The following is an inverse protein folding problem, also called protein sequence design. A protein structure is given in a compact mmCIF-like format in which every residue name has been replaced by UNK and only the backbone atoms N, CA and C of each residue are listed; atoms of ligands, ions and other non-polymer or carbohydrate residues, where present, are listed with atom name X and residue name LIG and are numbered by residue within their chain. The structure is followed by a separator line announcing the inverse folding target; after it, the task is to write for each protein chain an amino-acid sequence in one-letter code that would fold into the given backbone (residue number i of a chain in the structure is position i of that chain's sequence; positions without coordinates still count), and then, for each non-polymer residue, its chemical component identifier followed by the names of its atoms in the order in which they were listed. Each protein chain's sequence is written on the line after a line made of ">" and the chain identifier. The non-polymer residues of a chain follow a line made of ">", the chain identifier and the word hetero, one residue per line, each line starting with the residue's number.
data_IF_161917867556
#
_entry.id   IF_161917867556
#
_cell.length_a   1.000
_cell.length_b   1.000
_cell.length_c   1.000
_cell.angle_alpha   90.00
_cell.angle_beta   90.00
_cell.angle_gamma   90.00
#
_symmetry.space_group_name_H-M   'P 1'
#
loop_
_entity.id
_entity.type
_entity.pdbx_description
1 polymer ?
#
# COMPACT_ATOMS: atom_id res chain seq x y z
N UNK A 1 -4.15 0.49 1.48
CA UNK A 1 -4.45 2.20 2.27
C UNK A 1 -5.73 1.92 3.13
N UNK A 2 -5.84 1.09 3.74
CA UNK A 2 -6.85 0.40 4.78
C UNK A 2 -8.36 1.12 5.24
N UNK A 3 -7.72 2.19 5.61
CA UNK A 3 -8.80 3.15 6.22
C UNK A 3 -9.40 4.03 5.25
N UNK A 4 -9.60 4.03 3.71
CA UNK A 4 -10.24 4.54 2.88
C UNK A 4 -11.45 3.61 2.66
N UNK A 5 -11.34 2.09 2.80
CA UNK A 5 -11.95 1.36 2.72
C UNK A 5 -13.35 1.45 3.60
N UNK A 6 -12.86 1.72 4.97
CA UNK A 6 -14.07 1.95 5.99
C UNK A 6 -13.88 3.49 6.15
N UNK A 7 -14.22 4.14 5.10
CA UNK A 7 -14.45 5.69 5.36
C UNK A 7 -13.36 6.59 6.31
N UNK A 8 -12.34 6.06 6.07
CA UNK A 8 -11.26 6.80 6.39
C UNK A 8 -10.63 8.31 5.91
N UNK A 9 -11.13 9.45 6.42
CA UNK A 9 -11.20 10.75 5.87
C UNK A 9 -9.62 11.38 4.91
N UNK A 10 -8.89 11.13 6.53
CA UNK A 10 -7.65 11.84 6.05
C UNK A 10 -6.83 10.82 4.92
N UNK A 11 -6.66 9.82 5.13
CA UNK A 11 -6.32 8.82 4.03
C UNK A 11 -6.72 8.86 2.67
N UNK A 12 -8.31 9.37 2.37
CA UNK A 12 -9.06 9.66 1.20
C UNK A 12 -8.17 11.33 0.54
N UNK A 13 -7.77 11.88 1.89
CA UNK A 13 -7.65 13.51 1.72
C UNK A 13 -5.90 12.85 1.20
N UNK A 14 -5.42 12.54 1.63
CA UNK A 14 -3.85 11.83 1.38
C UNK A 14 -3.67 11.15 -0.49
N UNK A 15 -4.10 10.18 -0.39
CA UNK A 15 -4.89 10.09 -1.38
C UNK A 15 -4.98 10.89 -2.93
N UNK A 16 -5.94 11.86 -2.53
CA UNK A 16 -6.27 12.82 -3.29
C UNK A 16 -5.10 13.64 -3.67
N UNK A 17 -4.11 13.98 -2.49
CA UNK A 17 -2.85 14.75 -2.66
C UNK A 17 -2.01 14.05 -3.55
N UNK A 18 -1.73 12.76 -3.45
CA UNK A 18 -0.12 11.82 -3.47
C UNK A 18 -1.34 12.47 -5.66
N UNK A 19 -2.61 12.13 -6.08
CA UNK A 19 -2.95 12.62 -7.44
C UNK A 19 -2.14 14.21 -7.85
N UNK A 20 -2.75 14.94 -7.21
CA UNK A 20 -2.89 16.46 -7.57
C UNK A 20 -1.23 16.54 -7.99
N UNK A 21 -0.21 15.65 -7.23
CA UNK A 21 1.08 15.63 -6.84
C UNK A 21 1.50 14.88 -8.08
N UNK A 22 0.38 14.13 -9.04
CA UNK A 22 1.53 13.48 -9.98
C UNK A 22 2.44 12.51 -9.26
N UNK A 23 2.09 11.98 -8.16
CA UNK A 23 3.20 10.75 -7.28
C UNK A 23 2.44 9.70 -7.35
N UNK A 24 1.00 9.64 -8.31
CA UNK A 24 0.53 8.09 -8.55
C UNK A 24 1.27 7.26 -9.89
N UNK A 25 2.46 7.81 -10.81
CA UNK A 25 2.08 7.44 -11.84
C UNK A 25 3.65 6.05 -11.78
N UNK A 26 3.69 5.59 -10.96
CA UNK A 26 4.63 4.72 -10.59
C UNK A 26 6.16 4.63 -10.29
N UNK A 27 6.44 6.09 -10.07
CA UNK A 27 7.83 6.12 -9.62
C UNK A 27 8.19 6.28 -8.33
N UNK A 28 6.85 6.87 -7.23
CA UNK A 28 6.96 6.81 -5.87
C UNK A 28 5.48 5.45 -5.23
N UNK A 29 6.47 4.64 -4.38
CA UNK A 29 5.59 3.52 -3.52
C UNK A 29 5.43 4.33 -2.56
N UNK A 30 3.96 4.12 -2.35
CA UNK A 30 3.41 4.34 -0.44
C UNK A 30 3.56 3.09 -0.01
N UNK A 31 3.48 3.11 0.94
CA UNK A 31 3.20 1.89 2.37
C UNK A 31 2.75 2.50 3.55
N UNK A 32 1.51 2.26 3.12
CA UNK A 32 0.73 2.63 4.98
C UNK A 32 1.16 1.46 5.86
N UNK A 33 1.11 2.32 7.32
CA UNK A 33 1.87 1.28 8.01
C UNK A 33 1.02 0.24 8.80
N UNK A 34 0.08 0.24 8.22
CA UNK A 34 -1.22 -0.55 8.31
C UNK A 34 -1.23 -2.41 7.74
N UNK A 35 -0.83 -1.38 6.59
CA UNK A 35 0.08 -2.66 5.67
C UNK A 35 1.11 -3.68 6.04
N UNK A 36 1.87 -3.13 6.79
CA UNK A 36 2.96 -4.35 7.61
C UNK A 36 2.71 -4.96 8.50
N UNK A 37 0.88 -4.76 9.27
CA UNK A 37 -0.08 -5.16 10.63
C UNK A 37 -0.73 -6.22 9.82
N UNK A 38 -1.73 -5.68 8.72
CA UNK A 38 -2.95 -6.28 8.44
C UNK A 38 -3.02 -5.95 6.63
N UNK A 39 -2.63 -7.81 6.10
CA UNK A 39 -3.10 -8.03 4.84
C UNK A 39 -4.99 -7.98 4.72
N UNK A 40 -4.84 -6.70 3.17
CA UNK A 40 -6.44 -7.34 2.43
C UNK A 40 -6.13 -8.35 1.48
N UNK A 41 -7.41 -9.14 1.38
CA UNK A 41 -7.56 -9.63 0.19
C UNK A 41 -7.85 -8.57 -1.30
N UNK A 42 -6.86 -8.87 -2.23
CA UNK A 42 -6.75 -8.08 -3.31
C UNK A 42 -6.81 -9.03 -4.50
N UNK A 43 -7.13 -10.47 -4.79
CA UNK A 43 -7.95 -11.02 -5.26
C UNK A 43 -9.46 -11.04 -4.97
N UNK A 44 -10.33 -11.02 -5.94
CA UNK A 44 -11.85 -11.10 -5.67
C UNK A 44 -12.23 -10.26 -4.55
N UNK A 45 -11.87 -9.53 -4.48
CA UNK A 45 -12.36 -8.38 -3.90
C UNK A 45 -12.82 -6.67 -4.50
N UNK A 46 -13.74 -6.54 -4.14
CA UNK A 46 -14.79 -5.41 -4.75
C UNK A 46 -14.90 -4.33 -3.25
N UNK A 47 -14.35 -3.32 -3.80
CA UNK A 47 -14.31 -1.82 -2.87
C UNK A 47 -15.61 -1.03 -3.21
N UNK A 48 -16.75 -1.11 -2.85
CA UNK A 48 -17.91 -0.67 -3.08
C UNK A 48 -17.38 1.19 -3.24
N UNK A 49 -16.35 1.32 -2.26
CA UNK A 49 -16.25 2.55 -1.46
C UNK A 49 -15.41 3.23 -2.64
N UNK A 50 -14.40 2.54 -3.77
CA UNK A 50 -13.65 3.30 -4.77
C UNK A 50 -14.58 3.14 -5.71
N UNK A 51 -15.78 2.26 -6.20
CA UNK A 51 -16.74 2.48 -7.77
C UNK A 51 -17.02 3.93 -7.97
N UNK A 52 -17.73 4.10 -7.08
CA UNK A 52 -17.74 6.19 -6.90
C UNK A 52 -17.21 7.42 -7.68
N UNK A 53 -15.86 6.70 -7.48
CA UNK A 53 -14.80 7.66 -7.64
C UNK A 53 -13.58 7.22 -8.47
N UNK A 54 -13.20 7.37 -9.33
CA UNK A 54 -11.98 7.22 -10.37
C UNK A 54 -11.04 7.45 -9.83
N UNK A 55 -10.93 8.83 -9.54
CA UNK A 55 -9.59 9.48 -9.12
C UNK A 55 -8.95 8.85 -8.00
N UNK A 56 -10.32 8.88 -6.76
CA UNK A 56 -9.58 8.14 -6.26
C UNK A 56 -9.07 6.36 -6.19
N UNK A 57 -9.50 5.69 -6.91
CA UNK A 57 -9.11 4.17 -7.75
C UNK A 57 -8.05 4.16 -8.06
N UNK A 58 -8.06 4.96 -8.65
CA UNK A 58 -6.55 5.32 -9.60
C UNK A 58 -5.44 5.48 -8.64
N UNK A 59 -5.56 6.33 -7.70
CA UNK A 59 -4.77 6.66 -6.15
C UNK A 59 -4.67 5.84 -6.00
N UNK A 60 -5.77 4.63 -5.45
CA UNK A 60 -5.61 3.52 -4.38
C UNK A 60 -4.64 2.64 -4.97
N UNK A 61 -5.23 1.97 -6.64
CA UNK A 61 -4.56 1.37 -7.54
C UNK A 61 -2.58 1.24 -7.52
N UNK A 62 -2.68 2.64 -7.27
CA UNK A 62 -0.95 3.25 -8.07
C UNK A 62 -0.35 2.97 -6.38
N UNK A 63 -1.10 2.69 -5.63
CA UNK A 63 -0.83 2.41 -3.81
C UNK A 63 -0.61 1.38 -3.87
N UNK A 64 0.89 0.54 -3.71
CA UNK A 64 0.85 -0.95 -3.65
C UNK A 64 0.60 -1.28 -2.61
N UNK A 65 -0.73 -1.98 -2.65
CA UNK A 65 -1.32 -3.16 -1.27
C UNK A 65 -0.54 -4.13 -1.33
N UNK A 66 0.85 -4.41 -0.40
CA UNK A 66 0.93 -5.31 -0.08
C UNK A 66 0.48 -6.23 0.48
N UNK A 67 -0.28 -7.37 -0.30
CA UNK A 67 -1.27 -8.44 0.54
C UNK A 67 0.03 -9.55 0.45
N UNK A 68 0.12 -10.11 1.72
CA UNK A 68 0.91 -11.10 1.91
C UNK A 68 0.50 -12.52 1.46
N UNK A 69 -0.34 -12.88 0.46
CA UNK A 69 -0.27 -13.92 -0.43
C UNK A 69 0.71 -14.36 -1.50
N UNK A 70 2.33 -14.59 0.18
CA UNK A 70 3.09 -15.33 -0.57
C UNK A 70 3.05 -16.71 0.22
N UNK A 71 2.85 -17.75 -0.89
CA UNK A 71 2.42 -19.25 -0.97
C UNK A 71 3.63 -19.71 0.20
N UNK A 72 4.48 -19.47 -0.04
CA UNK A 72 5.82 -19.88 0.67
C UNK A 72 6.54 -18.66 1.34
N UNK A 73 6.49 -17.86 1.78
CA UNK A 73 7.05 -16.78 2.40
C UNK A 73 6.57 -15.34 3.04
N UNK A 74 6.69 -15.22 4.28
CA UNK A 74 5.60 -13.89 4.57
C UNK A 74 6.52 -12.70 3.99
N UNK A 75 5.86 -11.21 4.55
CA UNK A 75 6.23 -10.31 4.34
C UNK A 75 7.84 -9.68 4.66
N UNK A 76 7.76 -10.14 6.19
CA UNK A 76 9.17 -10.14 6.98
C UNK A 76 10.44 -10.90 6.67
N UNK A 77 10.06 -11.83 6.26
CA UNK A 77 11.15 -12.68 5.39
C UNK A 77 11.98 -12.36 3.87
N UNK A 78 10.80 -12.18 2.78
CA UNK A 78 11.15 -11.15 2.34
C UNK A 78 11.86 -10.28 2.23
N UNK A 79 11.42 -9.15 2.91
CA UNK A 79 12.13 -8.28 3.46
C UNK A 79 13.19 -8.31 3.84
N UNK A 80 13.48 -8.97 5.05
CA UNK A 80 14.79 -9.30 5.63
C UNK A 80 15.88 -10.08 4.74
N UNK A 81 15.32 -10.81 3.79
CA UNK A 81 15.74 -11.25 2.25
C UNK A 81 16.60 -10.18 1.30
N UNK A 82 15.54 -9.36 1.20
CA UNK A 82 15.56 -8.15 0.37
C UNK A 82 16.72 -7.11 1.05
N UNK A 83 17.11 -7.02 2.47
CA UNK A 83 17.94 -6.03 2.76
C UNK A 83 19.15 -6.52 3.14
N UNK A 84 19.09 -7.95 3.51
CA UNK A 84 20.34 -8.28 3.49
C UNK A 84 21.16 -8.31 2.10
N UNK A 85 20.44 -8.70 0.89
CA UNK A 85 21.30 -8.77 -0.34
C UNK A 85 21.36 -7.16 -0.64
N UNK A 86 21.71 -6.04 0.27
CA UNK A 86 21.73 -4.61 -0.51
C UNK A 86 21.08 -3.72 -1.88
N UNK A 87 19.82 -4.88 -1.61
CA UNK A 87 18.79 -4.29 -2.98
C UNK A 87 17.76 -3.04 -2.43
N UNK A 88 17.93 -2.85 -1.53
CA UNK A 88 16.62 -1.84 -0.95
C UNK A 88 17.66 -1.07 0.77
N UNK A 89 17.97 0.07 0.43
CA UNK A 89 18.71 1.22 1.57
C UNK A 89 17.49 1.85 2.17
N UNK A 90 16.89 1.12 3.44
CA UNK A 90 16.10 1.48 4.48
C UNK A 90 16.59 2.88 4.92
N UNK A 91 16.00 3.57 5.32
CA UNK A 91 16.49 4.89 6.05
C UNK A 91 15.99 4.70 7.80
N UNK A 92 15.10 3.73 8.16
CA UNK A 92 14.80 3.45 9.07
C UNK A 92 14.61 2.07 9.48
N UNK A 93 15.21 1.56 11.26
CA UNK A 93 14.78 -0.10 11.41
C UNK A 93 13.67 0.04 11.72
N UNK A 94 12.95 -0.79 11.52
CA UNK A 94 11.49 -1.23 11.75
C UNK A 94 11.87 -1.41 13.21
N UNK A 95 10.93 -0.53 14.34
CA UNK A 95 10.57 -0.54 15.39
C UNK A 95 10.21 -2.24 15.58
N UNK A 96 10.16 -3.72 16.48
CA UNK A 96 9.31 -4.70 16.77
C UNK A 96 8.62 -4.69 17.73
#
# INVERSE_FOLDING_TARGET
>A
MHSVLVGGKDQQLFLQQVDKMQMADGRYVFIPFDTIHYSLPYRNASYPVLAGNARLRRSYDAVLTVTMDSKDKDFHQVLGEVLKKNNIRMSLKPNQ
#
